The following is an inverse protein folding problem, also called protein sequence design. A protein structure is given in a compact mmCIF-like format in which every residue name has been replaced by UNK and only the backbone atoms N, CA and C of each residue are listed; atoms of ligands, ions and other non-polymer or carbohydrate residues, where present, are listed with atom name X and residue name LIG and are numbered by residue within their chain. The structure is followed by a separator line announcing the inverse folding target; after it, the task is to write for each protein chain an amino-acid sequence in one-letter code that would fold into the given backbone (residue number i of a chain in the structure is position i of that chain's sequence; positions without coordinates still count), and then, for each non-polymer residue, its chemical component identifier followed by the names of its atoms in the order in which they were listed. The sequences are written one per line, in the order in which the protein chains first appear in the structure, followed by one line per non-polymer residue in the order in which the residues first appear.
data_IF_527281204485
#
_entry.id   IF_527281204485
#
_cell.length_a   1.000
_cell.length_b   1.000
_cell.length_c   1.000
_cell.angle_alpha   90.00
_cell.angle_beta   90.00
_cell.angle_gamma   90.00
#
_symmetry.space_group_name_H-M   'P 1'
#
loop_
_entity.id
_entity.type
_entity.pdbx_description
1 polymer ?
#
# COMPACT_ATOMS: atom_id res chain seq x y z
N UNK A 1 -5.08 12.29 3.86
CA UNK A 1 -6.21 12.25 3.49
C UNK A 1 -6.51 12.82 1.57
N UNK A 2 -6.03 12.48 1.22
CA UNK A 2 -6.69 12.75 -0.78
C UNK A 2 -7.76 12.73 -0.90
N UNK A 3 -8.31 13.81 -1.47
CA UNK A 3 -9.94 14.25 -1.97
C UNK A 3 -9.63 14.95 -3.29
N UNK A 4 -9.18 14.22 -4.25
CA UNK A 4 -9.73 15.38 -5.42
C UNK A 4 -10.55 15.09 -6.50
N UNK A 5 -11.70 14.21 -5.98
CA UNK A 5 -12.88 13.92 -7.51
C UNK A 5 -12.67 12.83 -6.90
N UNK A 6 -14.33 12.27 -7.52
CA UNK A 6 -14.63 10.86 -8.10
C UNK A 6 -14.34 10.15 -9.52
N UNK A 7 -13.16 9.61 -9.14
CA UNK A 7 -12.91 8.72 -10.14
C UNK A 7 -13.82 7.33 -10.32
N UNK A 8 -14.30 7.37 -11.86
CA UNK A 8 -14.66 6.27 -12.70
C UNK A 8 -14.53 5.00 -12.70
N UNK A 9 -15.46 4.27 -12.46
CA UNK A 9 -14.85 3.15 -12.50
C UNK A 9 -14.12 1.93 -13.19
N UNK A 10 -14.20 2.70 -14.49
CA UNK A 10 -13.23 1.85 -15.61
C UNK A 10 -11.85 2.85 -15.89
N UNK A 11 -11.60 3.53 -14.58
CA UNK A 11 -10.69 4.35 -14.57
C UNK A 11 -9.40 4.01 -13.49
N UNK A 12 -8.59 4.21 -14.26
CA UNK A 12 -7.45 4.25 -12.46
C UNK A 12 -6.72 5.57 -12.54
N UNK A 13 -6.40 5.79 -11.20
CA UNK A 13 -5.84 6.90 -11.00
C UNK A 13 -4.23 6.74 -10.10
N UNK A 14 -3.44 7.96 -10.26
CA UNK A 14 -2.33 7.56 -9.05
C UNK A 14 -1.98 8.64 -8.10
N UNK A 15 -1.69 7.74 -7.09
CA UNK A 15 -1.58 8.72 -5.62
C UNK A 15 -0.34 9.04 -5.31
N UNK A 16 0.53 9.98 -5.55
CA UNK A 16 1.63 10.10 -4.57
C UNK A 16 1.88 10.49 -3.19
N UNK A 17 2.43 9.55 -2.94
CA UNK A 17 3.10 10.05 -1.20
C UNK A 17 4.94 10.32 -1.32
N UNK A 18 5.25 10.85 -0.90
CA UNK A 18 6.60 11.61 -0.24
C UNK A 18 6.45 11.51 0.84
N UNK A 19 7.76 10.25 1.43
CA UNK A 19 8.18 10.25 2.61
C UNK A 19 9.73 10.10 2.80
N UNK A 20 10.46 10.46 3.99
CA UNK A 20 11.65 10.17 4.56
C UNK A 20 11.38 8.49 5.00
N UNK A 21 12.52 7.68 4.92
CA UNK A 21 12.57 6.39 5.28
C UNK A 21 14.19 6.60 6.28
N UNK A 22 14.02 6.08 7.63
CA UNK A 22 15.14 6.49 8.59
C UNK A 22 16.05 4.87 8.10
N UNK A 23 17.57 5.69 8.39
CA UNK A 23 18.28 4.51 8.74
C UNK A 23 18.31 3.26 9.97
N UNK A 24 17.19 4.47 10.93
CA UNK A 24 16.85 2.79 11.93
C UNK A 24 15.95 1.54 11.79
N UNK A 25 15.63 1.46 9.99
CA UNK A 25 14.67 0.70 9.56
C UNK A 25 15.36 -0.86 9.49
N UNK A 26 15.16 -1.48 9.86
CA UNK A 26 16.10 -3.13 9.14
C UNK A 26 16.19 -3.09 7.68
N UNK A 27 17.06 -3.57 7.33
CA UNK A 27 17.32 -3.84 5.95
C UNK A 27 16.56 -5.26 5.24
N UNK A 28 16.30 -5.45 4.55
CA UNK A 28 15.71 -6.76 3.76
C UNK A 28 14.53 -6.98 4.13
N UNK A 29 13.65 -6.11 5.52
CA UNK A 29 12.47 -6.26 5.64
C UNK A 29 11.43 -5.39 4.22
N UNK A 30 10.16 -5.94 4.75
CA UNK A 30 9.11 -5.16 3.58
C UNK A 30 8.03 -4.69 4.84
N UNK A 31 8.26 -2.95 4.09
CA UNK A 31 7.31 -1.94 4.72
C UNK A 31 6.50 -2.17 4.05
N UNK A 32 4.84 -1.90 5.22
CA UNK A 32 3.47 -2.25 4.22
C UNK A 32 2.82 -0.68 4.78
N UNK A 33 2.11 -0.40 3.30
CA UNK A 33 1.22 0.65 3.68
C UNK A 33 -0.21 0.36 3.50
N UNK A 34 -1.01 0.35 4.62
CA UNK A 34 -2.89 -0.02 4.73
C UNK A 34 -3.32 1.20 3.85
N UNK A 35 -4.08 1.04 2.81
CA UNK A 35 -4.66 1.91 2.24
C UNK A 35 -6.21 1.61 1.73
N UNK A 36 -7.22 2.25 2.81
CA UNK A 36 -8.40 2.35 2.42
C UNK A 36 -9.10 3.22 1.55
N UNK A 37 -9.21 2.52 0.49
CA UNK A 37 -10.26 3.57 -0.57
C UNK A 37 -11.51 3.64 -0.49
N UNK A 38 -12.19 4.95 -0.20
CA UNK A 38 -13.56 5.11 -0.09
C UNK A 38 -14.23 5.40 -1.37
N UNK A 39 -15.25 4.63 -1.66
CA UNK A 39 -15.31 5.03 -3.09
C UNK A 39 -17.11 5.39 -3.03
N UNK A 40 -17.70 6.06 -4.04
CA UNK A 40 -19.32 6.23 -3.56
C UNK A 40 -20.09 5.57 -3.01
N UNK A 41 -20.26 4.24 -3.39
CA UNK A 41 -20.54 2.97 -3.31
C UNK A 41 -19.72 2.22 -2.57
N UNK A 42 -19.64 1.41 -1.25
CA UNK A 42 -18.42 0.57 -0.51
C UNK A 42 -17.19 1.16 -0.73
N UNK A 43 -16.57 0.61 -0.04
CA UNK A 43 -15.04 0.48 0.74
C UNK A 43 -14.25 -0.33 0.25
N UNK A 44 -13.30 -0.52 0.29
CA UNK A 44 -12.05 -1.06 -0.26
C UNK A 44 -10.82 -1.06 0.47
N UNK A 45 -10.56 -2.02 1.38
CA UNK A 45 -9.45 -2.04 2.08
C UNK A 45 -8.32 -3.11 1.93
N UNK A 46 -7.30 -2.19 1.31
CA UNK A 46 -6.25 -2.92 0.83
C UNK A 46 -5.31 -3.19 2.57
N UNK A 47 -5.42 -4.17 3.09
CA UNK A 47 -4.44 -3.99 4.68
C UNK A 47 -3.77 -5.25 5.20
N UNK A 48 -4.48 -6.08 3.94
CA UNK A 48 -4.18 -7.36 4.66
C UNK A 48 -2.16 -7.30 4.42
N UNK A 49 -1.40 -8.01 5.73
CA UNK A 49 -0.56 -8.26 5.51
C UNK A 49 0.04 -9.30 5.28
N UNK A 50 0.66 -10.03 4.08
CA UNK A 50 1.23 -11.76 3.82
C UNK A 50 1.39 -12.34 5.21
N UNK A 51 1.36 -13.07 5.44
CA UNK A 51 2.24 -14.12 6.39
C UNK A 51 3.33 -14.75 5.60
N UNK A 52 4.15 -14.76 5.97
CA UNK A 52 5.89 -15.45 5.75
C UNK A 52 5.98 -16.35 4.46
N UNK A 53 6.13 -16.20 3.33
CA UNK A 53 5.70 -17.55 1.93
C UNK A 53 4.43 -17.52 1.89
N UNK A 54 3.54 -16.63 2.28
CA UNK A 54 1.95 -16.63 1.67
C UNK A 54 1.50 -15.73 0.72
N UNK A 55 2.19 -14.71 -0.28
CA UNK A 55 1.71 -13.30 -0.84
C UNK A 55 0.90 -13.68 -1.65
N UNK A 56 -0.01 -14.73 -2.03
CA UNK A 56 -0.73 -14.97 -3.14
C UNK A 56 -2.26 -15.40 -2.48
N UNK A 57 -1.89 -15.51 -1.04
CA UNK A 57 -3.10 -15.79 -0.32
C UNK A 57 -4.28 -14.34 -0.07
N UNK A 58 -4.02 -13.76 -0.23
CA UNK A 58 -4.33 -12.50 0.43
C UNK A 58 -5.17 -11.71 -1.02
N UNK A 59 -6.67 -11.34 -0.67
CA UNK A 59 -7.48 -10.91 -1.79
C UNK A 59 -6.97 -9.68 -1.97
N UNK A 60 -6.30 -8.64 -0.84
CA UNK A 60 -6.58 -7.24 -0.56
C UNK A 60 -5.44 -6.97 -0.59
N UNK A 61 -4.52 -7.02 -0.85
CA UNK A 61 -2.74 -6.72 0.04
C UNK A 61 -2.21 -5.58 0.51
N UNK A 62 -1.31 -5.02 1.00
CA UNK A 62 -1.29 -3.66 1.41
C UNK A 62 -0.11 -3.61 0.61
N UNK A 63 -0.20 -2.58 -0.27
CA UNK A 63 1.08 -2.39 -1.03
C UNK A 63 2.28 -2.05 0.06
N UNK A 64 3.39 -2.93 -0.50
CA UNK A 64 4.66 -3.20 0.07
C UNK A 64 5.91 -2.54 -0.80
N UNK A 65 6.51 -2.06 -0.18
CA UNK A 65 8.26 -1.72 -0.16
C UNK A 65 8.86 -2.40 0.23
N UNK A 66 10.37 -2.53 -0.35
CA UNK A 66 11.28 -4.01 0.50
C UNK A 66 12.22 -2.50 0.38
N UNK A 67 12.77 -2.80 1.65
CA UNK A 67 14.21 -2.33 2.02
C UNK A 67 15.34 -3.14 1.45
N UNK A 68 16.80 -2.49 1.11
CA UNK A 68 17.59 -2.91 0.20
C UNK A 68 18.48 -2.45 1.78
N UNK A 69 19.65 -2.67 1.62
CA UNK A 69 20.88 -2.65 2.50
C UNK A 69 21.30 -1.16 1.92
N UNK A 70 21.43 0.05 2.34
CA UNK A 70 21.95 1.40 2.65
C UNK A 70 23.07 0.60 1.75
N UNK A 71 23.33 1.28 0.54
CA UNK A 71 24.90 0.64 -0.18
C UNK A 71 26.23 1.64 0.69
#
# INVERSE_FOLDING_TARGET
MWSGGNLPDRNYDEFVVSSFLTDSLMPNTTLYFPVVQECEKGVSRWIEIPAEGAAHENKSPAPGVKLLPNP
#
